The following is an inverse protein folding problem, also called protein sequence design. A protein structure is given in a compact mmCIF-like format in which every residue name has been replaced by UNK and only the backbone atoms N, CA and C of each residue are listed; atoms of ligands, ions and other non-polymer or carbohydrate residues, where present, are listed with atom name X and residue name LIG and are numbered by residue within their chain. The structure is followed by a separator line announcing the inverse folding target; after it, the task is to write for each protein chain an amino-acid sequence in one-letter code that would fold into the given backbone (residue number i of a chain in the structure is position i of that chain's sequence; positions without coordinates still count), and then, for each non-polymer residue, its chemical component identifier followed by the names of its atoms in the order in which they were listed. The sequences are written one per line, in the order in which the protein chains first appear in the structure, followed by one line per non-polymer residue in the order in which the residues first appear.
data_IF_251139243452
#
_entry.id   IF_251139243452
#
_cell.length_a   1.000
_cell.length_b   1.000
_cell.length_c   1.000
_cell.angle_alpha   90.00
_cell.angle_beta   90.00
_cell.angle_gamma   90.00
#
_symmetry.space_group_name_H-M   'P 1'
#
loop_
_entity.id
_entity.type
_entity.pdbx_description
1 polymer ?
#
# COMPACT_ATOMS: atom_id res chain seq x y z
N UNK A 1 -21.14 -2.94 -18.94
CA UNK A 1 -20.32 -2.65 -20.19
C UNK A 1 -18.83 -2.87 -19.39
N UNK A 2 -17.86 -3.43 -19.81
CA UNK A 2 -17.00 -4.54 -18.81
C UNK A 2 -15.75 -2.79 -19.66
N UNK A 3 -15.51 -1.62 -18.85
CA UNK A 3 -14.67 -1.13 -19.50
C UNK A 3 -13.90 -1.92 -18.64
N UNK A 4 -12.98 -2.61 -19.11
CA UNK A 4 -11.34 -3.13 -18.98
C UNK A 4 -10.78 -1.80 -18.86
N UNK A 5 -10.57 -1.06 -17.69
CA UNK A 5 -9.32 -0.10 -17.75
C UNK A 5 -8.45 -0.84 -17.78
N UNK A 6 -7.99 -0.50 -18.89
CA UNK A 6 -6.11 -0.60 -18.88
C UNK A 6 -5.66 -0.06 -17.82
N UNK A 7 -5.94 0.11 -16.40
CA UNK A 7 -5.32 1.16 -15.54
C UNK A 7 -4.50 0.32 -14.87
N UNK A 8 -2.67 0.26 -14.88
CA UNK A 8 -2.40 -0.02 -14.19
C UNK A 8 -2.67 -0.35 -12.66
N UNK A 9 -3.22 -1.81 -11.86
CA UNK A 9 -3.16 -1.53 -10.74
C UNK A 9 -2.44 -1.34 -9.77
N UNK A 10 -1.25 -0.78 -9.77
CA UNK A 10 -0.07 0.20 -9.39
C UNK A 10 -1.03 1.48 -9.56
N UNK A 11 -1.43 2.23 -10.44
CA UNK A 11 -1.45 3.63 -10.43
C UNK A 11 -2.78 3.67 -9.19
N UNK A 12 -3.67 2.59 -9.93
CA UNK A 12 -5.21 2.90 -9.13
C UNK A 12 -5.01 2.84 -7.74
N UNK A 13 -4.03 1.65 -6.87
CA UNK A 13 -3.68 1.61 -5.59
C UNK A 13 -3.04 3.10 -4.80
N UNK A 14 -1.66 3.65 -5.90
CA UNK A 14 -1.12 5.02 -5.62
C UNK A 14 -2.44 6.17 -5.05
N UNK A 15 -3.58 5.91 -5.85
CA UNK A 15 -4.74 6.59 -5.87
C UNK A 15 -5.11 6.55 -4.57
N UNK A 16 -5.24 5.59 -3.71
CA UNK A 16 -5.69 5.56 -2.47
C UNK A 16 -4.28 5.94 -1.56
N UNK A 17 -3.16 6.36 -1.36
CA UNK A 17 -2.20 6.75 -1.26
C UNK A 17 -2.42 8.53 -1.46
N UNK A 18 -1.70 8.95 -0.11
CA UNK A 18 -0.99 10.37 0.19
C UNK A 18 -0.03 10.67 0.94
N UNK A 19 1.02 11.89 0.55
CA UNK A 19 2.08 11.55 1.09
C UNK A 19 1.68 12.98 2.26
N UNK A 20 2.47 12.44 3.61
CA UNK A 20 2.47 13.60 4.75
C UNK A 20 3.40 14.36 4.46
N UNK A 21 3.98 15.52 5.37
CA UNK A 21 5.04 16.21 5.40
C UNK A 21 6.26 15.60 6.03
N UNK A 22 6.36 14.42 7.11
CA UNK A 22 7.39 14.27 7.44
C UNK A 22 6.92 12.33 7.45
N UNK A 23 8.01 11.56 7.57
CA UNK A 23 8.15 10.17 7.30
C UNK A 23 7.66 9.29 8.20
N UNK A 24 6.21 9.86 9.19
CA UNK A 24 5.67 8.94 9.64
C UNK A 24 4.66 7.99 9.56
N UNK A 25 4.24 8.20 8.52
CA UNK A 25 3.33 7.07 7.62
C UNK A 25 3.23 6.14 7.85
N UNK A 26 2.70 4.92 7.27
CA UNK A 26 3.25 3.51 6.57
C UNK A 26 4.90 3.17 6.76
N UNK A 27 4.95 1.94 7.15
CA UNK A 27 6.53 1.05 6.59
C UNK A 27 6.27 0.25 5.89
N UNK A 28 7.40 0.22 4.86
CA UNK A 28 6.96 -0.51 3.21
C UNK A 28 7.21 -2.04 4.05
N UNK A 29 7.45 -2.44 5.02
CA UNK A 29 7.14 -3.56 5.13
C UNK A 29 7.87 -4.66 4.64
N UNK A 30 8.20 -5.87 5.20
CA UNK A 30 8.93 -7.01 4.94
C UNK A 30 7.75 -8.62 4.19
N UNK A 31 8.21 -9.40 3.75
CA UNK A 31 7.48 -10.79 3.17
C UNK A 31 7.56 -11.38 4.73
N UNK A 32 8.81 -11.01 4.89
CA UNK A 32 8.86 -12.53 6.80
C UNK A 32 7.97 -11.57 7.85
N UNK A 33 6.97 -10.81 7.69
CA UNK A 33 5.76 -10.56 8.53
C UNK A 33 4.74 -11.54 8.61
N UNK A 34 5.08 -12.00 9.85
CA UNK A 34 4.29 -13.36 9.87
C UNK A 34 2.77 -13.17 9.71
N UNK A 35 2.17 -11.78 10.01
CA UNK A 35 0.82 -11.07 10.07
C UNK A 35 0.37 -10.22 9.26
N UNK A 36 -0.43 -10.17 8.40
CA UNK A 36 -0.52 -9.43 7.02
C UNK A 36 -1.25 -8.22 7.83
N UNK A 37 -0.67 -6.97 7.79
CA UNK A 37 -0.77 -5.83 8.30
C UNK A 37 -0.71 -4.58 7.26
N UNK A 38 -2.17 -4.88 6.37
CA UNK A 38 -2.24 -3.43 5.55
C UNK A 38 -2.03 -1.91 5.82
N UNK A 39 -2.42 -2.32 7.22
CA UNK A 39 -2.69 -0.60 7.97
C UNK A 39 -1.28 0.06 8.54
N UNK A 40 -0.65 -1.11 8.44
CA UNK A 40 1.07 -0.54 8.87
C UNK A 40 2.19 -0.64 7.86
N UNK A 41 1.55 -1.90 7.18
CA UNK A 41 3.08 -2.03 6.23
C UNK A 41 2.31 -1.64 4.58
N UNK A 42 2.99 -0.69 3.78
CA UNK A 42 2.73 -0.48 3.03
C UNK A 42 2.73 -1.76 1.62
N UNK A 43 3.40 -2.19 1.25
CA UNK A 43 3.44 -3.80 0.92
C UNK A 43 2.44 -4.65 0.91
N UNK A 44 1.79 -5.01 2.49
CA UNK A 44 1.21 -5.82 2.88
C UNK A 44 -0.77 -4.83 2.62
N UNK A 45 -0.41 -3.36 2.41
CA UNK A 45 -1.73 -3.02 1.68
C UNK A 45 -1.83 -3.22 0.57
N UNK A 46 -0.96 -3.35 -0.10
CA UNK A 46 -0.51 -3.58 -1.77
C UNK A 46 -1.06 -5.03 -1.92
N UNK A 47 -0.66 -5.87 -1.39
CA UNK A 47 -1.13 -7.15 -1.45
C UNK A 47 -2.69 -7.68 -1.03
N UNK A 48 -3.07 -7.07 0.05
CA UNK A 48 -4.41 -6.76 0.15
C UNK A 48 -5.70 -6.28 -0.83
N UNK A 49 -5.07 -4.96 -1.65
CA UNK A 49 -5.54 -4.63 -2.40
C UNK A 49 -5.70 -5.35 -3.80
N UNK A 50 -4.14 -5.86 -3.49
CA UNK A 50 -4.26 -7.08 -5.33
C UNK A 50 -5.77 -8.45 -4.95
N UNK A 51 -5.44 -8.60 -3.84
CA UNK A 51 -6.37 -9.93 -3.58
C UNK A 51 -7.91 -9.63 -3.49
N UNK A 52 -8.24 -8.18 -2.59
CA UNK A 52 -9.75 -7.99 -2.84
C UNK A 52 -9.61 -7.66 -4.21
N UNK A 53 -9.35 -6.89 -5.11
CA UNK A 53 -9.53 -6.70 -6.31
C UNK A 53 -9.38 -8.08 -7.65
N UNK A 54 -8.82 -8.97 -7.06
CA UNK A 54 -8.39 -10.75 -7.76
C UNK A 54 -7.99 -10.65 -8.54
N UNK A 55 -6.51 -9.86 -8.40
CA UNK A 55 -4.98 -9.78 -9.21
C UNK A 55 -4.47 -11.04 -8.40
N UNK A 56 -4.20 -11.90 -9.29
CA UNK A 56 -3.07 -13.32 -8.95
C UNK A 56 -1.84 -12.82 -8.84
N UNK A 57 -1.26 -12.24 -9.34
CA UNK A 57 0.09 -11.93 -9.56
C UNK A 57 0.37 -10.47 -8.82
N UNK A 58 1.19 -10.29 -7.95
CA UNK A 58 1.61 -9.17 -7.23
C UNK A 58 2.74 -8.99 -7.57
N UNK A 59 3.23 -7.44 -7.89
CA UNK A 59 4.60 -7.56 -8.21
C UNK A 59 5.44 -8.00 -6.73
N UNK A 60 6.55 -7.59 -6.79
CA UNK A 60 7.70 -7.97 -6.26
C UNK A 60 7.99 -6.83 -5.29
N UNK A 61 8.08 -7.20 -3.71
CA UNK A 61 8.62 -6.09 -3.24
C UNK A 61 9.77 -4.84 -3.67
N UNK A 62 10.73 -5.15 -4.95
CA UNK A 62 11.20 -4.21 -5.72
C UNK A 62 10.80 -3.71 -6.69
N UNK A 63 10.23 -4.77 -7.41
CA UNK A 63 9.20 -4.09 -8.62
C UNK A 63 8.38 -3.09 -8.17
N UNK A 64 7.65 -3.23 -6.93
CA UNK A 64 6.34 -2.63 -6.34
C UNK A 64 7.52 -0.70 -6.00
N UNK A 65 8.08 -1.17 -5.58
CA UNK A 65 9.06 0.13 -4.90
C UNK A 65 9.16 1.12 -5.98
N UNK A 66 9.88 0.38 -6.83
CA UNK A 66 10.32 1.33 -8.18
C UNK A 66 9.08 1.95 -8.94
N UNK A 67 7.58 0.78 -9.49
CA UNK A 67 6.67 1.02 -9.79
C UNK A 67 5.95 2.48 -9.17
N UNK A 68 5.75 2.36 -7.35
CA UNK A 68 5.54 3.64 -6.27
C UNK A 68 6.42 4.93 -6.68
N UNK A 69 7.73 4.96 -6.15
CA UNK A 69 8.38 5.74 -6.34
C UNK A 69 8.18 6.79 -7.92
N UNK A 70 7.78 5.99 -9.41
CA UNK A 70 7.84 6.47 -10.30
C UNK A 70 6.64 6.84 -10.23
N UNK A 71 5.50 6.32 -10.43
CA UNK A 71 3.81 6.74 -9.93
C UNK A 71 3.86 7.87 -9.01
N UNK A 72 4.58 7.93 -7.93
CA UNK A 72 4.27 8.95 -6.85
C UNK A 72 4.60 10.61 -7.69
N UNK A 73 6.10 10.16 -8.06
CA UNK A 73 6.89 11.19 -9.04
C UNK A 73 5.87 12.10 -10.20
N UNK A 74 5.23 11.11 -10.68
CA UNK A 74 4.01 11.57 -12.01
C UNK A 74 3.39 12.30 -10.78
N UNK A 75 2.40 12.27 -9.99
CA UNK A 75 1.52 12.83 -9.10
C UNK A 75 2.05 13.81 -8.62
N UNK A 76 3.64 13.87 -8.62
CA UNK A 76 4.07 14.96 -8.04
C UNK A 76 4.18 14.67 -6.24
N UNK A 77 3.74 14.09 -5.86
CA UNK A 77 3.96 13.61 -4.55
C UNK A 77 5.35 13.89 -4.26
N UNK A 78 5.65 13.97 -3.26
CA UNK A 78 7.31 14.04 -2.69
C UNK A 78 7.45 12.90 -2.08
N UNK A 79 7.98 11.79 -2.19
CA UNK A 79 8.26 10.54 -1.78
C UNK A 79 9.35 10.79 -0.90
N UNK A 80 9.20 10.68 0.45
CA UNK A 80 10.11 10.43 1.47
C UNK A 80 10.47 9.14 2.54
N UNK A 81 11.61 8.52 2.32
CA UNK A 81 11.34 7.48 2.98
C UNK A 81 12.74 7.59 4.40
N UNK A 82 12.76 6.81 5.55
CA UNK A 82 13.67 7.18 6.72
C UNK A 82 13.85 5.58 6.84
N UNK A 83 14.86 5.32 7.44
CA UNK A 83 15.64 3.66 8.11
C UNK A 83 15.30 4.12 9.47
N UNK A 84 14.49 3.52 10.21
CA UNK A 84 13.94 3.09 11.47
C UNK A 84 14.70 1.70 11.92
N UNK A 85 14.41 1.81 13.48
CA UNK A 85 14.57 0.63 13.38
C UNK A 85 14.09 -0.84 13.76
N UNK A 86 12.49 -0.19 13.21
CA UNK A 86 11.75 -1.44 12.60
C UNK A 86 11.94 -1.76 10.94
N UNK A 87 12.86 -0.61 10.13
CA UNK A 87 12.82 -1.53 9.13
C UNK A 87 12.35 0.33 7.94
N UNK A 88 11.94 0.18 7.19
CA UNK A 88 11.87 1.66 6.31
C UNK A 88 10.46 2.16 6.45
N UNK A 89 10.58 3.36 6.99
CA UNK A 89 9.09 4.03 7.37
C UNK A 89 8.67 4.83 6.02
N UNK A 90 7.65 5.14 5.15
CA UNK A 90 7.67 6.53 4.45
C UNK A 90 6.74 7.76 4.93
N UNK A 91 6.63 8.50 4.10
CA UNK A 91 5.48 9.35 4.35
C UNK A 91 4.22 9.08 3.48
N UNK A 92 3.81 7.93 3.23
CA UNK A 92 3.03 7.74 2.62
C UNK A 92 1.82 7.05 3.96
N UNK A 93 0.19 7.16 3.57
CA UNK A 93 -0.51 7.38 4.34
C UNK A 93 -1.64 6.66 3.67
N UNK A 94 -2.34 5.70 3.94
CA UNK A 94 -3.96 5.04 3.12
C UNK A 94 -4.93 6.49 3.64
N UNK A 95 -5.46 6.32 2.49
CA UNK A 95 -6.89 7.81 2.59
C UNK A 95 -7.76 6.63 3.19
N UNK A 96 -9.34 7.13 3.91
CA UNK A 96 -10.18 7.11 4.16
C UNK A 96 -11.06 5.73 3.53
N UNK A 97 -11.03 6.14 2.31
CA UNK A 97 -11.83 5.88 0.93
C UNK A 97 -10.73 3.62 0.77
N UNK A 98 -9.93 4.10 1.68
CA UNK A 98 -9.10 2.57 1.16
C UNK A 98 -10.07 1.51 2.17
N UNK A 99 -9.90 1.82 3.78
CA UNK A 99 -10.55 1.14 4.60
C UNK A 99 -12.19 0.83 4.42
N UNK A 100 -12.80 1.68 3.11
CA UNK A 100 -14.20 1.26 2.86
C UNK A 100 -14.07 0.32 1.73
N UNK A 101 -13.30 0.69 0.69
CA UNK A 101 -13.24 -0.26 -0.79
C UNK A 101 -12.50 -1.37 -0.53
N UNK A 102 -11.16 -1.98 0.03
CA UNK A 102 -11.04 -3.30 -0.16
C UNK A 102 -9.95 -3.13 1.27
N UNK A 103 -9.86 -2.51 2.06
CA UNK A 103 -8.71 -2.73 3.29
C UNK A 103 -9.84 -3.64 4.16
N UNK A 104 -9.48 -5.11 4.52
CA UNK A 104 -10.18 -5.81 5.17
C UNK A 104 -10.10 -4.97 7.06
N UNK A 105 -11.80 -4.94 7.53
CA UNK A 105 -12.24 -4.14 8.40
C UNK A 105 -11.32 -4.99 9.43
N UNK A 106 -10.44 -4.33 10.23
CA UNK A 106 -9.80 -4.94 11.14
C UNK A 106 -10.61 -6.13 11.88
N UNK A 107 -10.57 -7.73 12.11
CA UNK A 107 -11.04 -8.73 12.92
C UNK A 107 -11.64 -8.21 13.54
N UNK A 108 -12.27 -7.63 14.83
CA UNK A 108 -12.37 -7.57 16.01
C UNK A 108 -11.64 -8.92 16.56
N UNK A 109 -11.38 -8.78 17.59
CA UNK A 109 -10.52 -9.80 18.22
C UNK A 109 -11.64 -11.12 18.25
N UNK A 110 -11.72 -11.75 17.85
CA UNK A 110 -12.41 -13.21 18.49
C UNK A 110 -12.55 -13.26 19.56
N UNK A 111 -13.32 -13.29 20.48
CA UNK A 111 -13.58 -13.61 21.44
C UNK A 111 -13.87 -14.67 22.06
N UNK A 112 -12.73 -15.72 21.80
CA UNK A 112 -12.84 -17.08 22.56
C UNK A 112 -13.20 -16.98 24.23
#
# INVERSE_FOLDING_TARGET
MLIKRDADPMVDFCGYLFATAEPTGLHMGNANIQSLQPKRYLYHAYLAYMEANGYRNPLSMKSFSQALESILREYGLNYLKRRTKSGIQTNLDLTDESSSDWLPKCDDPIAI
#
